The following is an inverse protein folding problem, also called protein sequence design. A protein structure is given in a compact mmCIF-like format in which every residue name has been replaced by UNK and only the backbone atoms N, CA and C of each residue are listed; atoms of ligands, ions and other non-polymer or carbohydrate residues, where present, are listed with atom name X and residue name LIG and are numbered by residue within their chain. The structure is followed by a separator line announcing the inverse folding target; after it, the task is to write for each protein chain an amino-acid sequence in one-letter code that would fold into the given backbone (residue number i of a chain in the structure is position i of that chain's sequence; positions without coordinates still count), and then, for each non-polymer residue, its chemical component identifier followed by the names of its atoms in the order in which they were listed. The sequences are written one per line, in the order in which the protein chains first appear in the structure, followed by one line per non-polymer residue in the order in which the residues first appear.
data_IF_430418409829
#
_entry.id   IF_430418409829
#
_cell.length_a   1.000
_cell.length_b   1.000
_cell.length_c   1.000
_cell.angle_alpha   90.00
_cell.angle_beta   90.00
_cell.angle_gamma   90.00
#
_symmetry.space_group_name_H-M   'P 1'
#
loop_
_entity.id
_entity.type
_entity.pdbx_description
1 polymer ?
#
# COMPACT_ATOMS: atom_id res chain seq x y z
N UNK A 1 -27.26 -3.71 20.10
CA UNK A 1 -27.07 -2.46 19.22
C UNK A 1 -25.52 -2.97 18.27
N UNK A 2 -25.90 -2.78 16.83
CA UNK A 2 -25.01 -2.98 15.61
C UNK A 2 -24.13 -2.18 15.30
N UNK A 3 -23.05 -1.78 16.27
CA UNK A 3 -22.29 -0.71 16.16
C UNK A 3 -21.26 -1.83 15.46
N UNK A 4 -20.82 -0.62 13.91
CA UNK A 4 -19.63 -1.04 13.28
C UNK A 4 -18.29 -0.66 14.39
N UNK A 5 -17.56 -2.22 14.09
CA UNK A 5 -15.93 -1.64 14.79
C UNK A 5 -15.39 -1.97 13.88
N UNK A 6 -14.09 -0.97 13.82
CA UNK A 6 -12.94 -1.34 13.43
C UNK A 6 -12.17 -2.14 13.86
N UNK A 7 -11.42 -3.14 12.91
CA UNK A 7 -10.61 -4.45 13.76
C UNK A 7 -9.25 -3.88 13.57
N UNK A 8 -8.96 -3.18 12.58
CA UNK A 8 -7.76 -2.64 12.22
C UNK A 8 -7.82 -2.67 10.63
N UNK A 9 -6.24 -2.70 10.48
CA UNK A 9 -5.80 -2.38 8.36
C UNK A 9 -4.55 -2.77 8.64
N UNK A 10 -4.10 -2.83 6.99
CA UNK A 10 -3.06 -3.20 7.05
C UNK A 10 -1.90 -2.33 6.13
N UNK A 11 -1.27 -1.58 6.54
CA UNK A 11 -0.07 -0.42 6.10
C UNK A 11 0.71 -1.13 4.93
N UNK A 12 0.71 -1.16 3.72
CA UNK A 12 1.78 -1.36 2.84
C UNK A 12 2.85 -0.48 1.70
N UNK A 13 4.04 -0.34 2.36
CA UNK A 13 4.53 0.76 1.35
C UNK A 13 5.66 -0.02 0.76
N UNK A 14 5.86 0.05 -0.63
CA UNK A 14 6.72 -0.68 -1.85
C UNK A 14 7.50 0.72 -2.23
N UNK A 15 8.83 0.40 -1.93
CA UNK A 15 9.62 1.66 -2.60
C UNK A 15 10.61 0.80 -3.45
N UNK A 16 10.85 1.36 -4.70
CA UNK A 16 11.59 0.51 -5.25
C UNK A 16 12.58 1.87 -6.33
N UNK A 17 13.67 1.34 -5.95
CA UNK A 17 14.74 2.62 -6.61
C UNK A 17 15.42 2.11 -8.06
N UNK A 18 15.06 2.23 -9.24
CA UNK A 18 16.09 1.45 -9.98
C UNK A 18 17.37 2.97 -10.76
N UNK A 19 18.60 2.23 -11.01
CA UNK A 19 19.16 3.41 -11.63
C UNK A 19 20.02 2.41 -12.56
N UNK A 20 19.70 3.03 -14.37
CA UNK A 20 20.35 2.15 -15.45
C UNK A 20 20.97 3.02 -16.09
N UNK A 21 22.01 2.86 -16.60
CA UNK A 21 22.90 4.09 -17.08
C UNK A 21 24.03 3.08 -18.19
N UNK A 22 25.18 4.23 -19.19
CA UNK A 22 26.11 3.46 -19.93
C UNK A 22 26.80 3.28 -18.86
N UNK A 23 27.36 2.04 -18.50
CA UNK A 23 29.08 1.80 -18.03
C UNK A 23 30.08 2.90 -18.27
N UNK A 24 30.72 3.31 -17.57
CA UNK A 24 32.33 4.14 -17.79
C UNK A 24 31.56 5.77 -17.43
N UNK A 25 30.64 5.87 -18.85
CA UNK A 25 30.03 7.34 -18.50
C UNK A 25 29.16 7.78 -17.70
N UNK A 26 28.76 6.86 -16.94
CA UNK A 26 27.73 6.86 -16.13
C UNK A 26 28.27 7.83 -14.70
N UNK A 27 29.54 6.95 -14.36
CA UNK A 27 30.23 7.58 -13.11
C UNK A 27 31.50 9.18 -13.39
N UNK A 28 31.14 9.68 -14.33
CA UNK A 28 31.90 10.93 -14.73
C UNK A 28 31.20 11.97 -13.54
N UNK A 29 31.94 13.08 -12.87
CA UNK A 29 31.50 13.80 -11.78
C UNK A 29 30.79 14.71 -12.91
N UNK A 30 30.11 15.27 -12.64
CA UNK A 30 29.32 16.61 -13.72
C UNK A 30 28.21 16.43 -14.83
N UNK A 31 28.95 15.27 -15.21
CA UNK A 31 28.08 14.96 -16.52
C UNK A 31 27.56 13.47 -16.51
N UNK A 32 27.64 12.80 -15.53
CA UNK A 32 27.43 11.88 -15.58
C UNK A 32 25.79 11.43 -15.14
N UNK A 33 24.82 12.31 -15.22
CA UNK A 33 23.41 12.41 -14.59
C UNK A 33 22.51 12.28 -16.34
N UNK A 34 23.69 12.49 -17.13
CA UNK A 34 23.11 12.72 -18.71
C UNK A 34 22.71 11.05 -19.06
N UNK A 35 24.08 10.51 -18.79
CA UNK A 35 23.98 8.99 -19.26
C UNK A 35 23.46 8.14 -18.43
N UNK A 36 22.65 8.18 -17.74
CA UNK A 36 22.04 7.84 -16.17
C UNK A 36 20.30 7.93 -16.68
N UNK A 37 19.39 6.82 -16.19
CA UNK A 37 18.21 7.09 -16.21
C UNK A 37 18.02 6.43 -14.38
N UNK A 38 17.23 7.19 -13.85
CA UNK A 38 17.26 7.08 -12.63
C UNK A 38 15.23 6.69 -12.56
N UNK A 39 15.07 5.48 -12.19
CA UNK A 39 13.14 5.50 -12.12
C UNK A 39 13.10 5.40 -10.90
N UNK A 40 12.19 6.03 -9.91
CA UNK A 40 11.77 5.91 -8.37
C UNK A 40 10.55 5.83 -8.63
N UNK A 41 9.89 4.55 -8.29
CA UNK A 41 8.59 4.06 -7.90
C UNK A 41 8.51 3.72 -6.60
N UNK A 42 6.82 4.39 -5.91
CA UNK A 42 6.76 4.26 -4.44
C UNK A 42 5.18 3.76 -4.84
N UNK A 43 4.79 2.73 -4.32
CA UNK A 43 3.80 2.47 -3.90
C UNK A 43 3.15 2.36 -2.90
N UNK A 44 1.67 2.63 -2.42
CA UNK A 44 1.09 2.91 -1.08
C UNK A 44 0.01 2.06 -0.92
N UNK A 45 -0.16 1.18 -0.51
CA UNK A 45 -1.14 0.72 -0.20
C UNK A 45 -1.75 -0.16 1.13
N UNK A 46 -3.59 0.75 1.48
CA UNK A 46 -3.88 0.87 2.83
C UNK A 46 -5.20 0.13 2.76
N UNK A 47 -5.21 -1.09 3.55
CA UNK A 47 -6.99 -1.87 3.31
C UNK A 47 -7.04 -1.98 4.66
N UNK A 48 -8.63 -1.45 5.07
CA UNK A 48 -9.77 -1.44 6.26
C UNK A 48 -9.95 -2.39 5.82
N UNK A 49 -10.26 -3.23 6.98
CA UNK A 49 -11.55 -3.93 7.77
C UNK A 49 -12.58 -3.45 8.87
N UNK A 50 -13.86 -3.81 7.98
CA UNK A 50 -14.72 -3.37 9.08
C UNK A 50 -15.89 -4.31 9.21
N UNK A 51 -16.57 -4.90 10.66
CA UNK A 51 -17.14 -5.40 10.96
C UNK A 51 -18.29 -5.30 11.42
N UNK A 52 -19.61 -4.87 11.08
CA UNK A 52 -20.82 -4.79 12.22
C UNK A 52 -21.65 -6.40 12.54
N UNK A 53 -21.62 -6.52 13.80
CA UNK A 53 -22.24 -7.43 13.89
C UNK A 53 -24.19 -7.26 13.91
N UNK A 54 -24.64 -8.34 13.68
CA UNK A 54 -26.31 -8.28 14.03
C UNK A 54 -26.69 -8.85 14.69
N UNK A 55 -27.44 -8.41 15.76
CA UNK A 55 -27.64 -9.22 17.00
C UNK A 55 -29.22 -9.54 16.59
N UNK A 56 -29.46 -11.16 16.41
CA UNK A 56 -30.83 -11.95 15.93
C UNK A 56 -31.44 -11.66 17.18
N UNK A 57 -32.24 -11.61 17.76
CA UNK A 57 -33.29 -12.15 18.77
C UNK A 57 -34.06 -13.24 18.80
N UNK A 58 -34.00 -14.20 18.59
CA UNK A 58 -34.54 -15.93 18.84
C UNK A 58 -35.55 -15.65 19.46
N UNK A 59 -36.69 -15.60 19.77
CA UNK A 59 -37.90 -15.64 20.62
C UNK A 59 -39.19 -15.10 20.09
N UNK A 60 -39.76 -14.72 18.84
CA UNK A 60 -41.04 -14.84 18.27
C UNK A 60 -41.39 -16.04 17.35
N UNK A 61 -41.35 -17.11 18.01
CA UNK A 61 -41.95 -18.18 17.91
C UNK A 61 -43.32 -17.87 17.28
N UNK A 62 -43.10 -18.18 16.22
CA UNK A 62 -44.81 -17.68 15.61
C UNK A 62 -45.45 -19.21 16.19
N UNK A 63 -46.39 -18.67 17.14
CA UNK A 63 -47.96 -19.13 17.66
C UNK A 63 -48.63 -18.42 16.43
#
# INVERSE_FOLDING_TARGET
NGETVVLGGVYEQDSNKGVEGVPFFGDLPLIGALFRSSSNRDSKEELLIFITPKIIKEGMSIQ
#
